data_IF_699642842335
#
_entry.id   IF_699642842335
#
_cell.length_a   1.000
_cell.length_b   1.000
_cell.length_c   1.000
_cell.angle_alpha   90.00
_cell.angle_beta   90.00
_cell.angle_gamma   90.00
#
_symmetry.space_group_name_H-M   'P 1'
#
loop_
_entity.id
_entity.type
_entity.pdbx_description
1 polymer ?
#
# COMPACT_ATOMS: atom_id res chain seq x y z
N UNK A 1 2.32 -25.12 -17.11
CA UNK A 1 3.33 -25.35 -15.78
C UNK A 1 3.89 -24.03 -15.06
N UNK A 2 4.68 -23.01 -16.12
CA UNK A 2 5.37 -22.20 -15.89
C UNK A 2 4.09 -20.74 -15.28
N UNK A 3 3.35 -20.90 -16.22
CA UNK A 3 2.57 -19.62 -15.57
C UNK A 3 1.59 -20.09 -14.56
N UNK A 4 1.08 -20.86 -14.28
CA UNK A 4 0.67 -21.35 -12.61
C UNK A 4 1.63 -21.12 -11.59
N UNK A 5 2.99 -21.48 -11.76
CA UNK A 5 4.03 -21.12 -10.70
C UNK A 5 4.06 -19.65 -10.09
N UNK A 6 3.49 -18.49 -11.73
CA UNK A 6 3.51 -17.48 -11.40
C UNK A 6 2.36 -16.92 -10.75
N UNK A 7 1.40 -17.21 -11.29
CA UNK A 7 0.20 -16.97 -9.91
C UNK A 7 0.29 -17.52 -8.90
N UNK A 8 0.53 -18.44 -8.11
CA UNK A 8 0.56 -19.13 -6.95
C UNK A 8 1.40 -17.88 -6.09
N UNK A 9 2.81 -18.13 -6.83
CA UNK A 9 3.95 -17.15 -6.13
C UNK A 9 3.59 -15.49 -6.58
N UNK A 10 2.79 -14.97 -7.06
CA UNK A 10 2.52 -13.68 -7.17
C UNK A 10 1.21 -13.42 -6.01
N UNK A 11 0.36 -14.44 -5.98
CA UNK A 11 -0.60 -14.08 -5.14
C UNK A 11 -0.11 -14.46 -3.65
N UNK A 12 0.30 -15.00 -3.47
CA UNK A 12 0.72 -16.25 -2.37
C UNK A 12 1.70 -15.29 -1.25
N UNK A 13 3.00 -14.97 -1.75
CA UNK A 13 3.87 -14.75 -0.84
C UNK A 13 3.84 -13.41 -0.49
N UNK A 14 2.84 -12.57 -1.74
CA UNK A 14 2.70 -11.13 -1.45
C UNK A 14 1.58 -11.08 -0.75
N UNK A 15 0.80 -11.68 -0.58
CA UNK A 15 -0.64 -11.14 0.18
C UNK A 15 -0.27 -11.49 1.64
N UNK A 16 0.98 -12.82 2.40
CA UNK A 16 1.69 -13.08 2.98
C UNK A 16 1.53 -12.02 3.69
N UNK A 17 2.87 -11.30 3.00
CA UNK A 17 3.63 -10.16 3.88
C UNK A 17 2.59 -9.39 3.61
N UNK A 18 1.92 -8.76 2.85
CA UNK A 18 0.77 -7.51 3.08
C UNK A 18 -0.11 -8.03 4.64
N UNK A 19 -0.38 -9.18 4.83
CA UNK A 19 -1.35 -9.51 6.03
C UNK A 19 -0.23 -9.35 7.57
N UNK A 20 0.89 -9.46 7.35
CA UNK A 20 1.98 -9.22 8.42
C UNK A 20 2.09 -7.95 8.54
N UNK A 21 2.56 -6.93 7.46
CA UNK A 21 3.03 -5.76 7.61
C UNK A 21 1.80 -5.07 8.14
N UNK A 22 0.28 -5.26 7.70
CA UNK A 22 -0.59 -4.40 8.34
C UNK A 22 -0.81 -4.96 10.01
N UNK A 23 -1.27 -6.26 9.95
CA UNK A 23 -1.79 -7.03 11.41
C UNK A 23 -0.61 -6.97 12.45
N UNK A 24 0.68 -7.38 12.20
CA UNK A 24 1.94 -6.87 12.87
C UNK A 24 1.76 -5.44 13.86
N UNK A 25 1.80 -4.27 12.92
CA UNK A 25 2.30 -3.16 14.32
C UNK A 25 1.02 -3.31 14.58
N UNK A 26 -0.51 -3.57 14.28
CA UNK A 26 -1.97 -3.41 14.86
C UNK A 26 -1.79 -4.24 16.21
N UNK A 27 -1.18 -5.56 16.14
CA UNK A 27 -1.54 -6.34 17.00
C UNK A 27 -0.02 -6.01 18.44
N UNK A 28 0.70 -5.55 18.31
CA UNK A 28 1.72 -5.12 19.04
C UNK A 28 1.70 -3.77 19.78
N UNK A 29 0.76 -3.25 19.22
CA UNK A 29 -0.09 -1.91 20.22
C UNK A 29 -1.24 -2.24 20.21
N UNK A 30 -1.99 -2.07 21.83
CA UNK A 30 -3.00 -2.29 22.57
C UNK A 30 -4.04 -0.87 21.97
N UNK A 31 -3.26 0.23 21.46
CA UNK A 31 -4.67 1.39 21.45
C UNK A 31 -4.69 1.39 20.26
N UNK A 32 -3.81 0.63 18.84
CA UNK A 32 -4.30 0.73 17.77
C UNK A 32 -5.39 -0.55 17.46
N UNK A 33 -5.27 -1.82 18.29
CA UNK A 33 -5.80 -2.63 18.47
C UNK A 33 -7.36 -2.55 18.78
N UNK A 34 -7.02 -1.51 20.30
CA UNK A 34 -8.78 -1.19 20.59
C UNK A 34 -9.50 -0.31 19.73
N UNK A 35 -9.07 0.64 18.93
CA UNK A 35 -9.23 1.51 18.20
C UNK A 35 -9.76 0.98 16.43
N UNK A 36 -9.26 -0.43 16.26
CA UNK A 36 -9.63 -1.27 15.22
C UNK A 36 -10.72 -1.63 15.57
N UNK A 37 -10.90 -2.32 16.78
CA UNK A 37 -12.18 -3.21 17.55
C UNK A 37 -13.07 -2.05 17.79
N UNK A 38 -13.19 -0.42 17.85
CA UNK A 38 -13.93 0.22 18.05
C UNK A 38 -14.30 0.81 16.29
N UNK A 39 -13.39 0.90 15.53
CA UNK A 39 -14.25 1.38 14.30
C UNK A 39 -14.97 -0.23 13.53
N UNK A 40 -14.62 -1.49 13.98
CA UNK A 40 -15.31 -2.44 13.25
C UNK A 40 -16.71 -3.01 14.26
N UNK A 41 -16.89 -2.54 15.52
CA UNK A 41 -17.90 -2.20 16.20
C UNK A 41 -18.87 -1.21 15.90
N UNK A 42 -18.13 0.17 16.14
CA UNK A 42 -19.10 1.50 15.02
C UNK A 42 -19.52 1.30 13.84
N UNK A 43 -18.95 0.90 13.09
CA UNK A 43 -18.88 0.65 11.87
C UNK A 43 -19.73 -0.30 10.59
N UNK A 44 -19.87 -1.51 11.45
CA UNK A 44 -20.32 -2.32 11.29
C UNK A 44 -21.86 -3.45 12.23
N UNK A 45 -21.60 -2.56 13.00
CA UNK A 45 -22.73 -3.50 14.11
C UNK A 45 -24.51 -3.48 13.27
N UNK A 46 -24.52 -4.09 12.83
CA UNK A 46 -26.08 -4.57 12.41
C UNK A 46 -26.38 -6.08 11.99
N UNK A 47 -25.10 -6.64 11.98
CA UNK A 47 -25.78 -8.33 11.86
C UNK A 47 -24.90 -9.32 12.68
N UNK A 48 -25.99 -10.25 13.65
CA UNK A 48 -25.38 -11.23 14.37
C UNK A 48 -25.04 -12.21 13.98
N UNK A 49 -24.10 -11.71 12.32
CA UNK A 49 -23.01 -13.20 11.78
C UNK A 49 -22.06 -12.61 11.83
N UNK A 50 -20.87 -13.61 12.19
CA UNK A 50 -19.25 -13.49 12.66
C UNK A 50 -18.63 -13.07 11.30
N UNK A 51 -18.95 -12.44 10.46
CA UNK A 51 -18.39 -12.64 9.22
C UNK A 51 -19.03 -10.85 8.37
N UNK A 52 -18.00 -9.99 8.27
CA UNK A 52 -17.76 -8.92 7.50
C UNK A 52 -18.11 -8.68 6.08
N UNK A 53 -18.70 -8.17 5.28
CA UNK A 53 -18.83 -8.28 3.83
C UNK A 53 -17.80 -6.98 3.39
N UNK A 54 -17.24 -7.49 2.20
CA UNK A 54 -15.71 -6.42 1.56
C UNK A 54 -16.62 -5.11 2.00
N UNK A 55 -17.99 -4.94 1.39
CA UNK A 55 -18.77 -3.58 1.23
C UNK A 55 -18.64 -2.35 2.62
N UNK A 56 -19.19 -3.35 3.64
CA UNK A 56 -18.83 -2.86 4.52
C UNK A 56 -18.01 -2.56 5.84
N UNK A 57 -16.67 -2.68 5.33
CA UNK A 57 -15.19 -2.30 5.19
C UNK A 57 -14.74 -1.57 4.70
N UNK A 58 -14.90 -1.68 3.24
CA UNK A 58 -13.84 -0.67 2.37
C UNK A 58 -14.01 0.80 2.66
N UNK A 59 -14.96 0.54 2.95
CA UNK A 59 -14.73 2.39 3.53
C UNK A 59 -14.33 2.69 5.22
N UNK A 60 -14.26 1.68 5.92
CA UNK A 60 -13.78 2.40 7.08
C UNK A 60 -12.61 3.24 7.03
N UNK A 61 -12.13 4.33 7.30
CA UNK A 61 -10.97 5.12 7.37
C UNK A 61 -9.45 4.71 8.29
N UNK A 62 -9.58 3.99 9.74
CA UNK A 62 -8.86 3.73 10.44
C UNK A 62 -8.30 2.42 9.50
N UNK A 63 -8.88 1.42 9.34
CA UNK A 63 -8.34 0.32 9.12
C UNK A 63 -7.95 0.23 7.47
N UNK A 64 -8.23 1.67 6.90
CA UNK A 64 -7.60 1.97 5.13
C UNK A 64 -6.48 2.53 5.69
N UNK A 65 -6.21 3.46 6.41
CA UNK A 65 -4.91 4.24 6.82
C UNK A 65 -3.84 2.83 7.35
N UNK A 66 -4.67 1.88 7.96
CA UNK A 66 -3.39 1.54 9.05
C UNK A 66 -2.71 0.11 7.29
N UNK A 67 -3.42 -0.12 6.40
CA UNK A 67 -3.03 -0.67 5.22
C UNK A 67 -2.40 -0.12 4.32
N UNK A 68 -2.81 1.11 4.18
CA UNK A 68 -1.39 2.27 3.75
C UNK A 68 -0.48 2.47 4.11
N UNK A 69 -0.41 2.54 5.48
CA UNK A 69 0.58 2.65 6.38
C UNK A 69 1.58 1.48 6.51
N UNK A 70 1.20 0.59 6.45
CA UNK A 70 1.48 -0.90 6.10
C UNK A 70 2.15 -1.45 5.23
N UNK A 71 1.34 -0.43 3.92
CA UNK A 71 2.44 -1.04 2.66
C UNK A 71 3.68 0.01 2.11
N UNK A 72 3.15 0.97 3.20
CA UNK A 72 4.67 2.39 3.11
C UNK A 72 5.47 2.29 3.80
N UNK A 73 5.06 1.09 4.74
CA UNK A 73 6.30 0.75 6.30
C UNK A 73 6.98 -0.60 5.56
N UNK A 74 6.32 -1.50 5.08
CA UNK A 74 6.47 -2.97 4.27
C UNK A 74 5.87 -3.10 3.17
N UNK A 75 6.58 -2.79 2.43
CA UNK A 75 6.31 -3.31 0.73
C UNK A 75 6.41 -4.68 0.88
N UNK A 76 5.15 -5.44 -0.03
CA UNK A 76 5.21 -6.57 -0.37
C UNK A 76 5.73 -7.06 -1.39
N UNK A 77 6.74 -6.44 -1.90
CA UNK A 77 7.39 -6.39 -3.48
C UNK A 77 8.74 -5.05 -2.88
N UNK A 78 9.75 -5.72 -2.56
CA UNK A 78 10.80 -4.74 -2.34
C UNK A 78 12.13 -4.86 -3.63
N UNK A 79 12.24 -6.33 -4.29
CA UNK A 79 12.80 -6.10 -5.66
C UNK A 79 12.38 -4.92 -6.40
N UNK A 80 12.98 -4.35 -7.30
CA UNK A 80 12.66 -3.72 -8.54
C UNK A 80 12.01 -4.30 -9.82
N UNK A 81 11.18 -3.79 -10.31
CA UNK A 81 10.24 -4.37 -11.68
C UNK A 81 10.75 -3.74 -12.60
N UNK A 82 11.79 -4.26 -13.76
CA UNK A 82 12.21 -3.39 -14.58
C UNK A 82 11.40 -3.16 -15.69
N UNK A 83 11.29 -2.01 -15.82
CA UNK A 83 10.47 -1.40 -17.34
C UNK A 83 11.78 -1.25 -18.71
N UNK A 84 11.50 -1.56 -19.93
CA UNK A 84 12.23 -1.21 -20.51
C UNK A 84 11.81 -0.17 -21.31
N UNK A 85 12.86 0.92 -22.00
CA UNK A 85 12.72 2.30 -22.41
C UNK A 85 12.19 1.60 -24.32
N UNK A 86 11.68 2.61 -24.96
CA UNK A 86 11.04 2.75 -26.14
C UNK A 86 12.87 2.19 -27.09
N UNK A 87 12.69 1.91 -28.41
CA UNK A 87 13.54 1.98 -29.39
C UNK A 87 14.02 3.03 -29.81
N UNK A 88 12.58 3.99 -29.48
CA UNK A 88 13.58 5.69 -29.53
C UNK A 88 14.15 6.78 -28.40
N UNK A 89 14.19 5.99 -27.89
CA UNK A 89 14.73 6.42 -25.83
C UNK A 89 13.35 7.18 -25.75
N UNK A 90 13.30 7.72 -24.64
CA UNK A 90 12.57 9.06 -23.81
C UNK A 90 13.01 9.91 -23.31
N UNK A 91 12.69 11.07 -23.55
CA UNK A 91 12.62 11.81 -22.41
C UNK A 91 11.44 12.43 -21.20
N UNK A 92 11.83 12.37 -19.81
CA UNK A 92 11.32 12.31 -18.64
C UNK A 92 11.82 13.31 -17.48
N UNK A 93 11.19 14.46 -17.33
CA UNK A 93 11.45 15.02 -15.94
C UNK A 93 12.82 16.15 -16.64
N UNK A 94 13.24 15.99 -17.89
CA UNK A 94 14.44 16.68 -18.07
C UNK A 94 15.46 15.57 -18.30
N UNK A 95 15.57 14.72 -18.03
CA UNK A 95 16.76 13.29 -18.60
C UNK A 95 16.27 12.92 -19.53
N UNK A 96 17.18 12.05 -20.69
CA UNK A 96 16.67 11.51 -22.08
C UNK A 96 17.43 10.28 -21.36
N UNK A 97 16.55 9.20 -21.56
CA UNK A 97 16.68 7.64 -21.32
C UNK A 97 17.00 6.81 -22.53
N UNK A 98 18.02 6.00 -22.95
CA UNK A 98 18.57 6.02 -24.38
C UNK A 98 17.62 5.04 -24.59
N UNK A 99 17.71 4.52 -25.95
CA UNK A 99 17.17 3.26 -26.75
C UNK A 99 17.07 1.94 -25.79
N UNK A 100 16.33 0.82 -25.25
CA UNK A 100 16.27 -0.31 -24.58
C UNK A 100 16.74 0.02 -23.22
N UNK A 101 16.68 1.00 -22.67
CA UNK A 101 17.50 1.47 -21.13
C UNK A 101 16.33 0.42 -20.32
N UNK A 102 17.30 -0.22 -19.60
CA UNK A 102 16.47 -0.95 -18.17
C UNK A 102 16.35 0.31 -17.38
N UNK A 103 14.49 0.27 -16.76
CA UNK A 103 14.59 1.38 -15.63
C UNK A 103 13.36 1.11 -14.91
N UNK A 104 13.59 1.22 -13.65
CA UNK A 104 13.11 0.38 -12.52
C UNK A 104 13.20 1.40 -11.12
N UNK A 105 12.42 0.93 -9.75
CA UNK A 105 12.12 1.70 -9.55
C UNK A 105 12.63 1.14 -7.87
N UNK A 106 13.12 1.72 -7.15
CA UNK A 106 12.92 0.77 -5.38
C UNK A 106 11.72 1.42 -4.40
N UNK A 107 11.17 0.54 -4.61
CA UNK A 107 9.71 0.45 -3.37
C UNK A 107 9.87 1.43 -2.14
N UNK A 108 11.45 0.87 -1.72
CA UNK A 108 11.85 1.55 -0.37
C UNK A 108 12.04 2.35 -0.34
N UNK A 109 12.91 2.95 -0.93
CA UNK A 109 13.08 4.32 -1.37
C UNK A 109 12.05 5.77 -1.84
N UNK A 110 11.46 5.02 -2.60
CA UNK A 110 10.02 5.97 -2.56
C UNK A 110 9.11 5.97 -1.40
N UNK A 111 8.53 4.82 -0.99
CA UNK A 111 7.89 4.87 0.44
C UNK A 111 8.57 5.58 1.85
N UNK A 112 10.16 6.19 1.78
CA UNK A 112 10.72 6.37 2.69
C UNK A 112 11.34 7.74 2.59
N UNK A 113 10.28 8.18 0.98
CA UNK A 113 11.21 9.62 0.30
C UNK A 113 10.86 10.79 1.69
N UNK A 114 11.45 11.13 2.54
CA UNK A 114 11.04 12.55 2.96
C UNK A 114 10.14 13.32 2.48
N UNK A 115 10.32 13.90 1.72
CA UNK A 115 9.55 15.02 0.21
C UNK A 115 7.96 14.39 0.51
N UNK A 116 8.09 13.63 0.09
CA UNK A 116 6.58 12.89 -0.24
C UNK A 116 6.00 12.55 1.51
N UNK A 117 6.62 11.30 2.17
CA UNK A 117 6.12 10.92 3.57
C UNK A 117 6.77 11.68 4.78
N UNK A 118 7.22 12.69 4.54
CA UNK A 118 6.91 13.76 5.71
C UNK A 118 8.60 13.17 6.40
N UNK A 119 8.70 13.99 7.35
CA UNK A 119 10.80 13.69 8.08
C UNK A 119 10.65 12.15 8.82
N UNK A 120 9.26 11.49 9.16
CA UNK A 120 9.07 10.49 10.44
C UNK A 120 9.03 9.54 9.75
N UNK A 121 9.31 9.52 8.31
CA UNK A 121 9.57 8.16 7.39
C UNK A 121 9.49 6.90 8.24
N UNK A 122 10.49 6.60 9.15
CA UNK A 122 10.73 5.51 9.77
C UNK A 122 9.63 5.02 10.74
N UNK A 123 8.71 5.73 11.63
CA UNK A 123 8.01 5.84 12.07
C UNK A 123 6.61 5.46 11.50
N UNK A 124 5.89 4.50 12.34
CA UNK A 124 4.85 3.54 12.13
C UNK A 124 3.69 5.25 12.30
N UNK A 125 2.81 5.58 11.19
CA UNK A 125 1.80 6.65 11.80
C UNK A 125 0.94 6.42 11.10
N UNK A 126 0.02 6.02 11.23
CA UNK A 126 -1.91 5.75 10.46
C UNK A 126 -1.89 6.72 10.50
N UNK A 127 -2.06 8.12 11.18
CA UNK A 127 -2.77 9.53 11.14
C UNK A 127 -2.48 9.95 9.85
N UNK A 128 -1.48 10.02 9.27
CA UNK A 128 -0.75 10.57 7.69
C UNK A 128 -1.36 10.57 7.34
N UNK A 129 -3.03 9.08 6.85
CA UNK A 129 -4.07 9.04 6.14
C UNK A 129 -5.14 9.30 6.79
N UNK A 130 -5.26 9.75 7.71
CA UNK A 130 -6.41 10.08 8.36
C UNK A 130 -6.96 11.48 8.19
N UNK A 131 -8.25 11.89 7.86
CA UNK A 131 -7.90 13.46 7.54
C UNK A 131 -7.77 14.45 6.03
N UNK A 132 -7.54 13.09 5.38
CA UNK A 132 -7.07 13.80 3.52
C UNK A 132 -8.78 13.55 3.38
N UNK A 133 -9.06 14.99 3.16
CA UNK A 133 -10.29 15.19 2.59
C UNK A 133 -10.09 15.27 1.02
N UNK A 134 -10.57 13.84 0.42
CA UNK A 134 -10.65 13.56 -0.97
C UNK A 134 -8.98 12.76 -1.33
N UNK A 135 -8.80 11.61 -0.92
CA UNK A 135 -8.51 10.89 -2.60
C UNK A 135 -9.78 10.32 -2.96
N UNK A 136 -10.41 11.61 -3.72
CA UNK A 136 -11.42 11.18 -4.89
C UNK A 136 -10.32 10.62 -5.74
N UNK A 137 -10.94 8.85 -6.69
CA UNK A 137 -9.98 8.34 -7.77
C UNK A 137 -9.75 9.34 -8.60
N UNK A 138 -9.94 10.62 -8.46
CA UNK A 138 -9.34 11.84 -9.26
C UNK A 138 -8.11 12.04 -9.34
N UNK A 139 -7.79 11.76 -7.76
CA UNK A 139 -6.04 11.60 -7.27
C UNK A 139 -5.37 11.08 -8.00
N UNK A 140 -5.45 9.76 -8.43
CA UNK A 140 -4.97 8.37 -8.00
C UNK A 140 -4.30 8.69 -9.83
N UNK A 141 -5.87 8.64 -10.04
CA UNK A 141 -5.63 8.87 -11.72
C UNK A 141 -4.50 9.94 -12.09
N UNK A 142 -4.27 10.76 -11.82
CA UNK A 142 -3.09 11.96 -11.78
C UNK A 142 -1.61 10.96 -12.13
N UNK A 143 -1.48 10.14 -11.85
CA UNK A 143 -0.57 9.13 -11.45
C UNK A 143 0.05 7.55 -12.23
N UNK A 144 -1.25 7.30 -13.47
CA UNK A 144 -1.53 6.93 -14.49
C UNK A 144 -0.93 7.59 -15.79
#
# INVERSE_FOLDING_TARGET
>A
MAEIGNRVAAGADTTSVALKAVLGPILHNRARYQRLRAELGDGVSSSKESTFTYSAVKGLPFITACIKEGFRMHSSIVYQLPRQAPAEGISFDGHFLPPNATISMSALDRNRCQTISGTDTDTWRQERWLGVKGSSEDEVNLME
#
